data_IF_774946847778
#
_entry.id   IF_774946847778
#
_cell.length_a   1.000
_cell.length_b   1.000
_cell.length_c   1.000
_cell.angle_alpha   90.00
_cell.angle_beta   90.00
_cell.angle_gamma   90.00
#
_symmetry.space_group_name_H-M   'P 1'
#
loop_
_entity.id
_entity.type
_entity.pdbx_description
1 polymer ?
#
# COMPACT_ATOMS: atom_id res chain seq x y z
N UNK A 1 20.75 -5.70 46.20
CA UNK A 1 22.19 -6.49 45.15
C UNK A 1 21.30 -7.83 44.36
N UNK A 2 21.54 -7.67 43.26
CA UNK A 2 22.60 -7.52 42.13
C UNK A 2 21.79 -7.29 41.04
N UNK A 3 21.92 -6.21 39.85
CA UNK A 3 21.60 -6.05 38.81
C UNK A 3 22.29 -7.24 37.69
N UNK A 4 21.66 -7.86 36.71
CA UNK A 4 22.32 -8.73 35.72
C UNK A 4 21.76 -7.98 34.44
N UNK A 5 23.06 -7.05 34.07
CA UNK A 5 22.39 -6.71 32.85
C UNK A 5 23.01 -7.37 31.49
N UNK A 6 22.02 -7.63 30.73
CA UNK A 6 22.75 -8.25 29.19
C UNK A 6 22.82 -7.11 28.11
N UNK A 7 24.07 -7.11 27.70
CA UNK A 7 24.48 -6.37 26.88
C UNK A 7 24.06 -7.00 25.16
N UNK A 8 23.81 -6.24 24.81
CA UNK A 8 23.03 -6.89 22.96
C UNK A 8 24.76 -6.20 22.47
N UNK A 9 25.40 -6.86 22.21
CA UNK A 9 26.43 -6.72 20.90
C UNK A 9 25.74 -6.56 19.53
N UNK A 10 26.40 -5.36 19.12
CA UNK A 10 25.62 -4.88 17.48
C UNK A 10 26.94 -5.58 17.00
N UNK A 11 26.99 -6.02 15.90
CA UNK A 11 28.30 -6.94 14.95
C UNK A 11 27.74 -5.43 13.85
N UNK A 12 28.51 -5.02 13.10
CA UNK A 12 28.53 -3.89 12.31
C UNK A 12 29.12 -4.98 10.96
N UNK A 13 28.10 -5.35 9.98
CA UNK A 13 28.77 -5.86 8.43
C UNK A 13 29.41 -4.71 7.63
N UNK A 14 30.20 -4.77 7.73
CA UNK A 14 30.87 -3.49 7.12
C UNK A 14 30.99 -4.31 5.23
N UNK A 15 30.49 -3.61 4.48
CA UNK A 15 30.43 -4.27 2.69
C UNK A 15 31.62 -3.38 2.16
N UNK A 16 32.67 -4.19 1.57
CA UNK A 16 34.22 -3.74 1.12
C UNK A 16 33.15 -4.17 -0.64
N UNK A 17 33.74 -2.81 -1.13
CA UNK A 17 33.53 -3.29 -3.06
C UNK A 17 34.91 -3.55 -3.27
N UNK A 18 34.79 -4.17 -4.39
CA UNK A 18 35.71 -4.88 -5.41
C UNK A 18 35.87 -4.09 -6.68
N UNK A 19 36.42 -2.70 -6.99
CA UNK A 19 36.02 -2.61 -8.68
C UNK A 19 36.79 -3.77 -9.24
N UNK A 20 36.39 -4.12 -10.42
CA UNK A 20 37.78 -5.14 -11.34
C UNK A 20 37.40 -4.03 -13.08
N UNK A 21 38.28 -3.13 -13.09
CA UNK A 21 38.94 -3.17 -14.40
C UNK A 21 39.34 -4.23 -15.24
N UNK A 22 38.45 -3.60 -16.48
CA UNK A 22 38.85 -5.01 -17.51
C UNK A 22 38.84 -3.75 -18.94
N UNK A 23 39.95 -3.10 -19.15
CA UNK A 23 40.47 -2.89 -20.97
C UNK A 23 40.80 -3.87 -21.65
N UNK A 24 40.15 -3.61 -22.70
CA UNK A 24 41.05 -3.50 -23.76
C UNK A 24 40.60 -3.94 -25.25
N UNK A 25 40.85 -2.96 -26.24
CA UNK A 25 40.88 -3.19 -27.66
C UNK A 25 39.91 -3.73 -28.73
N UNK A 26 39.20 -2.56 -29.52
CA UNK A 26 38.50 -2.93 -30.58
C UNK A 26 39.46 -3.15 -31.94
N UNK A 27 38.96 -4.28 -32.73
CA UNK A 27 39.83 -3.88 -34.44
C UNK A 27 38.37 -3.37 -35.06
N UNK A 28 38.92 -2.18 -36.07
CA UNK A 28 38.24 -2.08 -37.53
C UNK A 28 38.08 -3.12 -38.70
N UNK A 29 36.27 -2.83 -38.84
CA UNK A 29 35.98 -3.11 -39.89
C UNK A 29 35.17 -2.75 -40.59
N UNK A 30 35.92 -1.79 -41.96
CA UNK A 30 34.79 -1.03 -42.45
C UNK A 30 33.80 -1.78 -43.25
N UNK A 31 32.92 -2.05 -43.25
CA UNK A 31 31.53 -2.52 -44.34
C UNK A 31 30.58 -1.55 -44.49
N UNK A 32 30.47 -0.93 -45.70
CA UNK A 32 29.17 -0.54 -46.64
C UNK A 32 28.07 -0.14 -45.74
N UNK A 33 27.47 1.00 -46.13
CA UNK A 33 25.92 1.73 -45.30
C UNK A 33 24.91 1.16 -46.75
N UNK A 34 23.65 0.35 -46.01
CA UNK A 34 22.75 0.71 -46.74
C UNK A 34 22.18 2.13 -46.51
N UNK A 35 21.12 2.80 -47.87
CA UNK A 35 20.51 4.34 -47.35
C UNK A 35 18.92 3.73 -46.96
N UNK A 36 17.88 4.95 -46.08
CA UNK A 36 17.45 5.01 -45.25
C UNK A 36 16.40 4.75 -46.22
N UNK A 37 15.79 3.34 -45.58
CA UNK A 37 14.81 2.93 -45.62
C UNK A 37 13.62 3.55 -44.14
N UNK A 38 12.54 4.04 -44.96
CA UNK A 38 11.38 4.75 -43.57
C UNK A 38 10.68 3.44 -43.18
N UNK A 39 11.60 3.25 -41.71
CA UNK A 39 10.70 2.44 -40.81
C UNK A 39 9.43 3.02 -40.32
N UNK A 40 7.64 2.29 -40.29
CA UNK A 40 6.82 2.99 -39.52
C UNK A 40 7.33 2.98 -38.37
N UNK A 41 7.33 4.41 -38.28
CA UNK A 41 6.53 4.93 -36.58
C UNK A 41 5.25 4.05 -35.71
N UNK A 42 6.31 2.84 -35.00
CA UNK A 42 5.53 2.30 -34.26
C UNK A 42 4.99 3.43 -33.22
N UNK A 43 3.78 3.84 -33.11
CA UNK A 43 2.45 4.57 -32.25
C UNK A 43 3.00 3.68 -31.44
N UNK A 44 3.21 4.06 -30.12
CA UNK A 44 3.18 3.62 -28.91
C UNK A 44 1.72 3.24 -28.62
N UNK A 45 1.73 1.71 -28.85
CA UNK A 45 0.49 1.49 -28.35
C UNK A 45 0.21 1.79 -27.04
N UNK A 46 -1.09 2.21 -26.90
CA UNK A 46 -2.12 2.93 -25.64
C UNK A 46 -2.20 1.46 -24.90
N UNK A 47 -1.79 1.11 -23.90
CA UNK A 47 -2.17 -0.18 -23.36
C UNK A 47 -3.37 -0.59 -23.37
N UNK A 48 -3.93 -1.68 -24.22
CA UNK A 48 -5.26 -2.17 -24.90
C UNK A 48 -5.70 -2.55 -23.20
N UNK A 49 -7.16 -1.45 -23.08
CA UNK A 49 -7.34 -1.46 -21.93
C UNK A 49 -8.63 -3.00 -21.61
N UNK A 50 -7.68 -4.01 -21.12
CA UNK A 50 -9.23 -4.91 -20.50
C UNK A 50 -9.83 -3.88 -19.65
N UNK A 51 -10.88 -3.95 -19.32
CA UNK A 51 -11.82 -3.24 -18.09
C UNK A 51 -11.20 -3.23 -16.75
N UNK A 52 -11.16 -1.70 -16.36
CA UNK A 52 -10.63 -2.16 -14.44
C UNK A 52 -11.83 -2.85 -14.27
N UNK A 53 -10.79 -3.57 -13.09
CA UNK A 53 -11.71 -4.84 -12.55
C UNK A 53 -12.47 -4.06 -11.84
N UNK A 54 -14.07 -4.58 -11.41
CA UNK A 54 -14.52 -4.21 -10.09
C UNK A 54 -14.17 -4.53 -8.56
N UNK A 55 -13.66 -3.21 -8.02
CA UNK A 55 -13.10 -3.64 -6.98
C UNK A 55 -14.04 -3.98 -5.78
N UNK A 56 -15.10 -4.16 -6.12
CA UNK A 56 -16.00 -4.53 -5.24
C UNK A 56 -16.33 -5.56 -5.34
N UNK A 57 -16.27 -6.90 -6.33
CA UNK A 57 -16.29 -8.04 -6.77
C UNK A 57 -14.76 -8.75 -6.20
N UNK A 58 -13.84 -8.44 -5.39
CA UNK A 58 -12.89 -8.74 -4.62
C UNK A 58 -13.31 -9.15 -3.01
N UNK A 59 -14.75 -8.09 -2.62
CA UNK A 59 -15.39 -8.31 -1.59
C UNK A 59 -15.75 -10.03 -1.60
N UNK A 60 -14.91 -11.25 -0.67
CA UNK A 60 -16.06 -12.40 -0.55
C UNK A 60 -14.45 -12.80 -0.04
N UNK A 61 -14.77 -14.07 0.44
CA UNK A 61 -13.74 -15.56 1.20
C UNK A 61 -13.33 -16.43 0.26
N UNK A 62 -12.10 -16.28 0.24
CA UNK A 62 -10.97 -16.83 -0.35
C UNK A 62 -10.22 -17.92 -0.55
N UNK A 63 -9.76 -18.75 -0.63
CA UNK A 63 -8.87 -19.87 -0.69
C UNK A 63 -7.89 -19.06 -1.91
N UNK A 64 -6.82 -19.29 -0.71
CA UNK A 64 -5.08 -18.58 -1.26
C UNK A 64 -4.61 -19.74 -1.78
N UNK A 65 -4.18 -19.61 -2.96
CA UNK A 65 -3.27 -20.44 -3.26
C UNK A 65 -1.84 -19.85 -4.17
N UNK A 66 -1.06 -20.37 -4.26
CA UNK A 66 0.56 -19.55 -4.95
C UNK A 66 1.33 -18.28 -4.04
N UNK A 67 1.03 -18.68 -2.84
CA UNK A 67 1.34 -17.53 -2.07
C UNK A 67 2.15 -18.04 -1.35
N UNK A 68 3.66 -17.49 -1.28
CA UNK A 68 5.06 -17.96 -0.21
C UNK A 68 5.11 -17.91 0.97
N UNK A 69 5.16 -18.63 1.38
CA UNK A 69 5.14 -18.96 3.31
C UNK A 69 3.07 -19.31 3.79
N UNK A 70 2.48 -19.45 2.61
CA UNK A 70 1.42 -20.19 3.45
C UNK A 70 1.17 -21.78 2.69
N UNK A 71 0.36 -22.66 3.72
CA UNK A 71 -0.03 -23.88 3.30
C UNK A 71 -1.91 -23.81 3.04
N UNK A 72 -1.58 -25.41 2.37
CA UNK A 72 -3.33 -25.38 1.88
C UNK A 72 -4.31 -24.49 2.17
N UNK A 73 -4.35 -24.98 3.83
CA UNK A 73 -5.32 -24.35 4.49
C UNK A 73 -5.48 -23.23 5.32
N UNK A 74 -5.18 -22.36 3.83
CA UNK A 74 -5.33 -20.40 3.92
C UNK A 74 -6.49 -20.16 3.49
N UNK A 75 -7.09 -19.59 4.24
CA UNK A 75 -8.30 -18.69 3.74
C UNK A 75 -8.06 -16.77 4.11
N UNK A 76 -8.82 -15.87 3.02
CA UNK A 76 -8.30 -14.45 3.30
C UNK A 76 -9.70 -14.14 2.47
N UNK A 77 -10.26 -13.81 3.73
CA UNK A 77 -11.50 -12.68 3.43
C UNK A 77 -11.43 -11.08 3.61
N UNK A 78 -12.00 -10.88 2.50
CA UNK A 78 -12.35 -9.23 1.95
C UNK A 78 -13.70 -8.49 2.24
N UNK A 79 -13.50 -7.97 3.68
CA UNK A 79 -14.64 -7.07 3.52
C UNK A 79 -14.46 -5.64 3.18
N UNK A 80 -15.36 -5.05 3.60
CA UNK A 80 -14.95 -3.30 3.32
C UNK A 80 -14.11 -2.60 4.59
N UNK A 81 -12.65 -2.54 3.38
CA UNK A 81 -11.83 -1.78 4.30
C UNK A 81 -10.93 -2.81 5.36
N UNK A 82 -11.62 -3.95 5.49
CA UNK A 82 -11.42 -4.63 6.59
C UNK A 82 -10.63 -5.88 5.65
N UNK A 83 -9.46 -6.70 6.30
CA UNK A 83 -9.04 -7.87 5.37
C UNK A 83 -9.22 -9.13 7.21
N UNK A 84 -9.18 -10.36 6.76
CA UNK A 84 -8.33 -11.36 7.80
C UNK A 84 -7.99 -12.21 7.21
N UNK A 85 -6.68 -12.98 7.50
CA UNK A 85 -6.12 -13.70 6.79
C UNK A 85 -6.26 -14.89 8.32
N UNK A 86 -6.82 -16.06 7.57
CA UNK A 86 -7.00 -17.32 8.36
C UNK A 86 -5.75 -18.40 7.79
N UNK A 87 -4.94 -18.66 9.16
CA UNK A 87 -3.63 -19.57 8.68
C UNK A 87 -4.01 -20.63 9.86
N UNK A 88 -3.33 -21.88 9.96
CA UNK A 88 -3.42 -22.97 10.92
C UNK A 88 -2.88 -22.39 12.08
N UNK A 89 -2.38 -21.31 12.61
CA UNK A 89 -1.67 -21.12 13.54
C UNK A 89 -2.88 -20.06 14.42
N UNK A 90 -3.79 -19.33 13.94
CA UNK A 90 -4.40 -18.55 14.13
C UNK A 90 -5.93 -17.50 13.06
N UNK A 91 -5.37 -16.15 13.53
CA UNK A 91 -6.12 -15.17 11.99
C UNK A 91 -5.29 -13.99 12.72
N UNK A 92 -5.17 -13.59 11.67
CA UNK A 92 -4.37 -11.84 11.49
C UNK A 92 -5.08 -11.17 11.11
N UNK A 93 -5.23 -10.05 11.71
CA UNK A 93 -6.02 -8.50 11.05
C UNK A 93 -5.16 -7.24 10.39
N UNK A 94 -5.95 -7.21 9.28
CA UNK A 94 -5.75 -6.01 8.61
C UNK A 94 -6.62 -5.29 7.94
N UNK A 95 -6.38 -4.46 6.99
CA UNK A 95 -6.76 -3.72 6.14
C UNK A 95 -6.44 -3.31 4.92
N UNK A 96 -7.37 -3.26 3.69
CA UNK A 96 -7.03 -3.41 2.16
C UNK A 96 -7.95 -2.24 1.64
N UNK A 97 -7.42 -1.90 0.74
CA UNK A 97 -8.52 -0.96 -0.57
C UNK A 97 -8.11 -1.51 -2.00
N UNK A 98 -9.07 -1.01 -2.65
CA UNK A 98 -8.72 -1.07 -3.64
C UNK A 98 -9.57 -0.32 -4.79
N UNK A 99 -8.89 0.23 -6.37
CA UNK A 99 -9.56 1.23 -7.00
C UNK A 99 -9.05 0.42 -8.35
N UNK A 100 -10.02 0.66 -9.33
CA UNK A 100 -9.38 0.16 -11.18
C UNK A 100 -8.80 -1.40 -11.14
N UNK A 101 -8.06 -0.57 -10.94
CA UNK A 101 -6.52 -2.40 -11.26
C UNK A 101 -5.50 -2.20 -9.72
N UNK A 102 -5.61 -1.16 -8.91
CA UNK A 102 -4.78 -1.26 -7.54
C UNK A 102 -5.13 -1.55 -6.72
N UNK A 103 -4.36 -2.67 -5.88
CA UNK A 103 -4.62 -3.17 -4.58
C UNK A 103 -3.68 -2.68 -3.51
N UNK A 104 -4.43 -2.11 -2.57
CA UNK A 104 -3.47 -2.26 -1.19
C UNK A 104 -3.88 -2.91 0.37
N UNK A 105 -2.97 -3.50 0.53
CA UNK A 105 -3.21 -4.40 1.96
C UNK A 105 -2.23 -4.68 2.80
N UNK A 106 -2.57 -4.37 4.12
CA UNK A 106 -1.18 -4.51 5.63
C UNK A 106 -1.92 -5.52 6.21
N UNK A 107 -1.33 -6.00 7.62
CA UNK A 107 -1.70 -6.59 8.51
C UNK A 107 -1.18 -5.86 9.73
N UNK A 108 -2.46 -5.29 10.77
CA UNK A 108 -1.92 -4.80 11.98
C UNK A 108 -2.12 -5.47 12.95
N UNK A 109 -2.55 -7.42 13.17
CA UNK A 109 -2.91 -8.06 14.29
C UNK A 109 -3.16 -9.37 13.90
N UNK A 110 -2.71 -10.35 14.86
CA UNK A 110 -3.19 -11.99 15.20
C UNK A 110 -3.55 -11.88 16.29
N UNK A 111 -3.99 -12.89 16.17
CA UNK A 111 -4.38 -13.94 17.13
C UNK A 111 -4.01 -15.53 16.88
N UNK A 112 -4.06 -16.65 18.12
CA UNK A 112 -3.59 -17.71 18.35
C UNK A 112 -2.19 -17.80 18.41
N UNK A 113 -1.66 -18.88 17.86
CA UNK A 113 -0.45 -19.28 17.94
C UNK A 113 0.52 -18.41 16.79
N UNK A 114 -0.17 -17.55 15.91
CA UNK A 114 0.52 -16.92 15.30
C UNK A 114 2.05 -15.90 15.76
N UNK A 115 1.34 -15.84 16.76
CA UNK A 115 2.31 -14.42 17.59
C UNK A 115 3.92 -14.62 18.23
N UNK A 116 4.28 -15.22 17.70
CA UNK A 116 6.08 -15.75 17.62
C UNK A 116 6.82 -14.79 17.48
N UNK A 117 6.97 -14.12 16.26
CA UNK A 117 7.19 -12.57 15.63
C UNK A 117 7.03 -11.65 15.07
N UNK A 118 5.31 -11.27 15.00
CA UNK A 118 4.87 -10.43 14.52
C UNK A 118 4.53 -11.02 13.19
N UNK A 119 3.70 -11.96 12.41
CA UNK A 119 3.30 -12.45 11.23
C UNK A 119 3.62 -11.56 10.11
N UNK A 120 4.97 -11.97 9.73
CA UNK A 120 5.04 -11.40 8.17
C UNK A 120 3.75 -11.78 6.55
N UNK A 121 3.93 -11.68 6.09
CA UNK A 121 2.89 -11.62 4.92
C UNK A 121 3.46 -10.91 3.48
N UNK A 122 4.33 -11.45 3.28
CA UNK A 122 5.59 -10.82 2.23
C UNK A 122 4.47 -11.03 0.59
N UNK A 123 3.82 -12.21 0.39
CA UNK A 123 2.83 -11.58 -0.94
C UNK A 123 2.20 -11.00 -0.68
N UNK A 124 1.35 -10.31 0.48
CA UNK A 124 0.42 -9.32 0.48
C UNK A 124 0.75 -8.34 0.45
N UNK A 125 1.98 -7.87 1.12
CA UNK A 125 2.95 -6.65 1.18
C UNK A 125 3.57 -6.17 -0.22
N UNK A 126 3.70 -7.52 -0.79
CA UNK A 126 3.86 -7.15 -2.50
C UNK A 126 3.13 -7.07 -3.55
N UNK A 127 1.77 -7.36 -3.17
CA UNK A 127 0.53 -7.00 -4.09
C UNK A 127 0.27 -5.72 -3.80
N UNK A 128 0.25 -5.05 -5.21
CA UNK A 128 0.12 -3.67 -6.23
C UNK A 128 -0.93 -3.81 -6.91
N UNK A 129 -1.95 -4.60 -8.00
CA UNK A 129 -2.69 -5.14 -8.33
C UNK A 129 -3.72 -6.59 -8.44
N UNK A 130 -4.61 -6.59 -8.71
CA UNK A 130 -5.62 -7.54 -8.96
C UNK A 130 -5.69 -7.68 -10.88
N UNK A 131 -6.37 -8.96 -11.08
CA UNK A 131 -6.84 -9.32 -12.26
C UNK A 131 -7.97 -10.03 -11.98
N UNK A 132 -9.07 -10.73 -12.64
CA UNK A 132 -9.83 -11.30 -12.71
C UNK A 132 -9.27 -13.20 -13.38
N UNK A 133 -9.05 -14.18 -12.87
CA UNK A 133 -8.75 -15.22 -12.63
C UNK A 133 -9.88 -16.21 -12.72
N UNK A 134 -10.69 -17.07 -13.68
CA UNK A 134 -11.84 -17.75 -13.90
C UNK A 134 -12.92 -17.43 -12.83
N UNK A 135 -13.74 -17.98 -11.89
CA UNK A 135 -13.97 -17.56 -11.19
C UNK A 135 -13.61 -16.87 -9.36
N UNK A 136 -12.40 -16.75 -9.88
CA UNK A 136 -11.67 -15.30 -8.83
C UNK A 136 -10.76 -14.89 -9.45
N UNK A 137 -9.78 -14.40 -8.64
CA UNK A 137 -8.51 -13.54 -8.76
C UNK A 137 -7.48 -13.83 -8.54
N UNK A 138 -6.38 -13.35 -8.85
CA UNK A 138 -4.92 -13.10 -9.17
C UNK A 138 -4.44 -11.90 -8.34
N UNK A 139 -3.71 -11.41 -7.63
CA UNK A 139 -2.67 -10.79 -6.76
C UNK A 139 -1.55 -10.60 -7.15
N UNK A 140 -1.38 -9.36 -7.75
CA UNK A 140 0.18 -9.41 -8.48
C UNK A 140 1.07 -8.49 -7.92
N UNK A 141 2.36 -8.49 -7.93
CA UNK A 141 3.46 -7.58 -7.57
C UNK A 141 3.03 -6.05 -8.50
N UNK A 142 4.31 -5.08 -8.54
CA UNK A 142 4.73 -4.03 -9.40
C UNK A 142 4.84 -4.57 -10.95
N UNK A 143 5.76 -5.80 -10.68
CA UNK A 143 5.85 -6.36 -11.85
C UNK A 143 5.02 -7.32 -12.77
N UNK A 144 4.06 -7.29 -12.38
CA UNK A 144 2.92 -8.28 -12.79
C UNK A 144 3.18 -9.59 -12.66
N UNK A 145 3.71 -9.82 -11.93
CA UNK A 145 4.02 -11.86 -11.47
C UNK A 145 2.75 -11.62 -10.63
N UNK A 146 1.95 -12.87 -11.35
CA UNK A 146 1.34 -13.08 -9.66
C UNK A 146 2.09 -13.77 -8.46
N UNK A 147 1.13 -13.38 -7.11
CA UNK A 147 1.70 -13.27 -5.74
C UNK A 147 1.25 -14.20 -5.22
N UNK A 148 -0.20 -14.29 -5.54
CA UNK A 148 -1.21 -15.04 -5.16
C UNK A 148 -2.53 -15.29 -5.80
N UNK A 149 -3.11 -16.73 -5.70
CA UNK A 149 -4.31 -16.69 -6.69
C UNK A 149 -5.41 -17.15 -5.55
N UNK A 150 -6.48 -16.79 -5.88
CA UNK A 150 -7.77 -16.54 -5.19
C UNK A 150 -9.03 -17.37 -5.80
N UNK A 151 -9.30 -18.30 -4.84
CA UNK A 151 -10.48 -18.75 -5.58
C UNK A 151 -11.75 -18.85 -4.63
N UNK A 152 -13.03 -19.26 -5.17
CA UNK A 152 -14.25 -19.83 -4.15
C UNK A 152 -13.55 -21.33 -4.00
N UNK A 153 -13.72 -21.54 -2.79
CA UNK A 153 -13.62 -22.90 -2.33
C UNK A 153 -13.46 -22.84 -0.97
N UNK A 154 -14.47 -23.59 -0.80
CA UNK A 154 -15.18 -24.04 1.00
C UNK A 154 -15.06 -22.61 1.82
N UNK A 155 -14.71 -23.28 3.23
CA UNK A 155 -14.70 -21.89 4.15
C UNK A 155 -13.76 -22.70 5.48
N UNK A 156 -12.56 -21.63 6.09
CA UNK A 156 -11.96 -22.18 6.97
C UNK A 156 -13.02 -23.04 8.01
N UNK A 157 -12.10 -24.28 8.75
CA UNK A 157 -12.31 -24.41 9.96
C UNK A 157 -13.07 -23.28 10.93
N UNK A 158 -14.04 -23.14 11.64
CA UNK A 158 -14.05 -22.48 12.84
C UNK A 158 -13.07 -22.58 14.06
N UNK A 159 -12.60 -21.10 14.63
CA UNK A 159 -11.15 -21.45 15.65
C UNK A 159 -11.95 -20.86 17.02
N UNK A 160 -11.83 -21.73 17.83
CA UNK A 160 -13.64 -21.14 19.18
C UNK A 160 -13.16 -20.38 19.94
N UNK A 161 -12.00 -19.40 19.62
CA UNK A 161 -11.50 -18.06 20.50
C UNK A 161 -11.53 -17.23 19.34
N UNK A 162 -12.36 -17.05 17.91
CA UNK A 162 -12.23 -16.44 16.99
C UNK A 162 -13.89 -16.33 16.72
N UNK A 163 -14.23 -14.96 16.25
CA UNK A 163 -15.62 -14.18 16.07
C UNK A 163 -16.08 -15.36 14.87
N UNK A 164 -17.41 -16.01 14.82
CA UNK A 164 -17.77 -17.23 13.98
C UNK A 164 -17.96 -16.25 12.21
N UNK A 165 -17.95 -14.84 12.58
CA UNK A 165 -18.63 -14.29 11.29
C UNK A 165 -17.35 -13.98 10.50
N UNK A 166 -15.84 -14.11 10.91
CA UNK A 166 -14.62 -14.19 10.18
C UNK A 166 -14.60 -15.20 9.58
N UNK A 167 -15.36 -16.54 9.90
CA UNK A 167 -15.71 -17.38 8.29
C UNK A 167 -16.45 -17.36 7.33
N UNK A 168 -17.43 -16.38 7.99
CA UNK A 168 -18.27 -16.35 6.83
C UNK A 168 -18.20 -15.29 5.57
N UNK A 169 -18.62 -15.75 4.93
CA UNK A 169 -19.02 -14.91 3.36
C UNK A 169 -19.27 -13.52 3.36
N UNK A 170 -18.68 -12.19 3.23
CA UNK A 170 -18.69 -11.04 3.49
C UNK A 170 -20.28 -10.85 2.41
N UNK A 171 -21.14 -9.91 3.04
CA UNK A 171 -22.59 -9.11 2.38
C UNK A 171 -22.30 -7.99 1.62
N UNK A 172 -22.31 -7.97 0.23
CA UNK A 172 -22.07 -7.11 -0.45
C UNK A 172 -23.73 -6.42 -0.56
N UNK A 173 -23.96 -4.96 0.71
CA UNK A 173 -24.95 -4.67 0.34
C UNK A 173 -24.44 -3.04 0.10
N UNK A 174 -25.46 -1.78 -0.05
CA UNK A 174 -25.18 -0.55 -0.98
C UNK A 174 -23.95 0.61 0.04
N UNK A 175 -23.63 0.13 1.32
CA UNK A 175 -22.62 0.70 2.36
C UNK A 175 -21.63 0.21 1.50
N UNK A 176 -21.36 -1.51 1.46
CA UNK A 176 -19.94 -2.08 0.72
C UNK A 176 -19.62 -1.45 -0.60
N UNK A 177 -21.10 -1.10 -1.57
CA UNK A 177 -20.54 -0.74 -2.95
C UNK A 177 -20.35 0.95 -2.69
N UNK A 178 -20.99 1.68 -1.51
CA UNK A 178 -20.50 3.33 -1.55
C UNK A 178 -18.38 3.22 -1.17
N UNK A 179 -18.18 2.10 -0.59
CA UNK A 179 -17.15 2.29 0.12
C UNK A 179 -16.03 2.02 -1.01
N UNK A 180 -16.21 1.46 -2.49
CA UNK A 180 -15.73 1.51 -3.47
C UNK A 180 -16.15 2.11 -4.44
N UNK A 181 -16.91 3.27 -4.41
CA UNK A 181 -17.38 3.92 -5.51
C UNK A 181 -16.16 4.78 -6.11
N UNK A 182 -16.52 4.96 -7.44
CA UNK A 182 -15.65 6.08 -7.78
C UNK A 182 -15.56 7.08 -7.06
N UNK A 183 -14.24 7.75 -7.23
CA UNK A 183 -13.78 9.16 -7.15
C UNK A 183 -13.66 10.52 -8.02
N UNK A 184 -14.05 11.43 -7.66
CA UNK A 184 -14.34 12.58 -8.72
C UNK A 184 -13.15 12.95 -9.36
N UNK A 185 -12.80 13.57 -10.70
CA UNK A 185 -11.56 14.03 -10.56
C UNK A 185 -11.40 14.83 -9.94
N UNK A 186 -9.85 15.31 -9.99
CA UNK A 186 -8.85 15.77 -9.09
C UNK A 186 -9.44 17.56 -9.30
N UNK A 187 -10.41 18.44 -8.52
CA UNK A 187 -10.03 19.64 -8.45
C UNK A 187 -9.28 20.51 -9.81
N UNK A 188 -10.55 21.42 -10.65
CA UNK A 188 -8.92 22.32 -11.35
C UNK A 188 -8.28 23.04 -10.63
N UNK A 189 -7.54 23.33 -11.16
CA UNK A 189 -5.76 24.41 -9.89
C UNK A 189 -5.34 23.70 -9.39
N UNK A 190 -5.56 22.09 -9.19
CA UNK A 190 -4.54 21.68 -8.71
C UNK A 190 -3.98 20.42 -9.42
N UNK A 191 -2.61 20.56 -9.48
CA UNK A 191 -1.59 19.67 -9.91
C UNK A 191 -1.54 18.28 -9.52
N UNK A 192 -1.62 17.42 -9.76
CA UNK A 192 -1.71 16.08 -9.32
C UNK A 192 -0.48 15.68 -8.91
N UNK A 193 -0.97 15.40 -7.29
CA UNK A 193 0.78 14.55 -6.73
C UNK A 193 1.68 13.46 -7.25
N UNK A 194 2.76 13.23 -7.33
CA UNK A 194 3.56 12.24 -7.82
C UNK A 194 3.73 11.42 -6.63
N UNK A 195 4.43 10.06 -6.68
CA UNK A 195 4.88 9.13 -5.62
C UNK A 195 6.26 10.01 -5.24
N UNK A 196 7.08 10.68 -5.71
CA UNK A 196 8.67 11.37 -5.63
C UNK A 196 7.87 12.50 -4.86
N UNK A 197 6.83 13.23 -5.49
CA UNK A 197 6.60 14.14 -4.99
C UNK A 197 6.14 14.04 -3.31
N UNK A 198 5.34 12.79 -2.80
CA UNK A 198 4.83 12.54 -1.46
C UNK A 198 5.86 12.29 -0.75
N UNK A 199 6.85 11.49 -0.95
CA UNK A 199 7.66 11.19 -0.56
C UNK A 199 8.76 11.99 0.80
N UNK A 200 9.15 11.84 2.16
CA UNK A 200 9.33 12.79 2.91
C UNK A 200 8.10 13.13 3.95
N UNK A 201 8.51 14.26 4.98
CA UNK A 201 7.94 14.41 6.04
C UNK A 201 7.25 16.07 5.64
N UNK A 202 5.90 15.86 6.21
CA UNK A 202 5.03 17.37 5.96
C UNK A 202 4.44 17.01 7.37
N UNK A 203 4.01 18.53 7.63
CA UNK A 203 3.19 19.07 8.61
C UNK A 203 2.33 19.95 8.01
N UNK A 204 1.11 20.22 9.04
CA UNK A 204 -0.22 21.19 8.76
C UNK A 204 0.42 22.45 8.58
N UNK A 205 -0.34 23.00 7.03
CA UNK A 205 -0.06 24.50 6.97
C UNK A 205 -0.74 25.23 8.16
N UNK A 206 0.06 26.28 8.00
CA UNK A 206 -0.85 26.99 9.06
C UNK A 206 -0.97 27.09 10.67
N UNK A 207 -0.68 25.63 10.95
CA UNK A 207 -0.60 25.37 12.21
C UNK A 207 0.85 24.81 12.98
N UNK A 208 0.51 25.68 14.27
CA UNK A 208 2.22 25.57 14.45
C UNK A 208 1.87 25.25 16.19
N UNK A 209 2.21 24.09 16.79
CA UNK A 209 1.50 23.53 17.57
C UNK A 209 2.68 22.50 18.43
N UNK A 210 3.29 22.49 19.72
CA UNK A 210 4.04 21.88 20.37
C UNK A 210 3.82 20.50 20.22
N UNK A 211 2.77 20.00 19.93
CA UNK A 211 2.38 18.29 19.94
C UNK A 211 2.90 17.46 18.67
N UNK A 212 3.99 18.64 17.43
CA UNK A 212 4.27 18.15 16.30
C UNK A 212 3.39 17.14 15.36
N UNK A 213 2.21 17.79 15.17
CA UNK A 213 1.38 16.58 13.64
C UNK A 213 2.16 16.90 13.13
N UNK A 214 2.22 15.66 12.28
CA UNK A 214 2.52 15.59 11.14
C UNK A 214 2.68 14.16 10.05
N UNK A 215 2.68 13.55 8.93
CA UNK A 215 3.31 12.47 8.19
C UNK A 215 4.31 12.39 7.87
N UNK A 216 4.77 11.05 7.18
CA UNK A 216 6.08 11.05 6.48
C UNK A 216 5.93 10.30 5.59
N UNK A 217 5.72 10.30 4.72
CA UNK A 217 5.49 8.90 3.51
C UNK A 217 6.66 8.26 3.27
N UNK A 218 6.88 6.99 3.31
CA UNK A 218 8.73 6.45 3.27
C UNK A 218 8.34 5.69 1.85
N UNK A 219 9.65 5.46 1.47
CA UNK A 219 10.08 4.40 -0.11
C UNK A 219 9.24 3.45 0.05
N UNK A 220 8.32 2.70 -0.61
CA UNK A 220 8.26 1.38 -0.64
C UNK A 220 6.91 1.43 0.23
N UNK A 221 6.16 2.45 -0.20
CA UNK A 221 4.44 2.64 0.50
C UNK A 221 3.98 2.34 1.58
N UNK A 222 4.78 2.73 2.17
CA UNK A 222 4.52 3.10 3.98
C UNK A 222 4.57 4.40 4.51
N UNK A 223 3.50 4.87 5.29
CA UNK A 223 3.37 6.10 5.79
C UNK A 223 3.65 5.80 7.04
N UNK A 224 3.97 6.86 7.83
CA UNK A 224 3.42 7.04 9.68
C UNK A 224 2.81 8.69 9.85
N UNK A 225 1.89 8.51 10.80
CA UNK A 225 1.73 10.04 11.51
C UNK A 225 1.31 10.07 12.70
N UNK A 226 1.17 11.18 12.75
CA UNK A 226 0.98 11.35 14.44
C UNK A 226 -0.24 12.66 14.40
N UNK A 227 -1.19 12.84 15.07
CA UNK A 227 -1.73 14.52 15.61
C UNK A 227 -0.72 14.64 16.68
N UNK A 228 0.11 14.19 17.22
CA UNK A 228 0.57 14.96 18.31
C UNK A 228 0.58 14.17 19.88
N UNK A 229 0.00 13.16 20.09
CA UNK A 229 -0.57 12.23 21.02
C UNK A 229 -0.90 10.91 20.51
N UNK A 230 -1.08 10.25 19.34
CA UNK A 230 -1.65 9.36 18.84
C UNK A 230 -0.71 8.72 17.54
N UNK A 231 -0.47 7.77 17.46
CA UNK A 231 0.83 7.77 15.97
C UNK A 231 0.05 6.55 15.52
N UNK A 232 -0.10 6.61 13.75
CA UNK A 232 -0.85 5.39 13.15
C UNK A 232 0.33 5.43 12.22
N UNK A 233 0.15 4.03 11.44
CA UNK A 233 1.29 4.04 10.65
C UNK A 233 0.43 2.74 9.47
N UNK A 234 0.54 3.19 8.14
CA UNK A 234 -0.05 2.31 7.35
C UNK A 234 0.60 2.11 5.90
N UNK A 235 -0.01 1.95 5.31
CA UNK A 235 0.23 1.81 3.44
C UNK A 235 -0.72 3.11 2.62
N UNK A 236 -0.07 3.36 1.90
CA UNK A 236 -0.38 4.33 0.81
C UNK A 236 0.45 3.51 -1.01
N UNK A 237 -0.54 4.22 -1.91
CA UNK A 237 -0.22 3.96 -3.33
C UNK A 237 -0.67 5.48 -3.71
N UNK A 238 -0.17 5.95 -5.04
CA UNK A 238 -0.87 6.81 -5.95
C UNK A 238 -0.92 6.50 -6.96
N UNK A 239 -2.29 6.89 -7.87
CA UNK A 239 -2.21 6.87 -9.19
C UNK A 239 -1.99 8.28 -10.45
N UNK A 240 -1.56 8.46 -11.73
CA UNK A 240 -0.94 8.91 -12.30
C UNK A 240 -1.79 10.59 -11.45
N UNK A 241 -3.13 10.61 -12.02
CA UNK A 241 -4.21 11.67 -12.02
C UNK A 241 -4.70 12.15 -10.33
N UNK A 242 -3.49 11.60 -9.59
CA UNK A 242 -3.46 12.36 -8.03
C UNK A 242 -4.36 11.26 -6.98
N UNK A 243 -4.97 10.53 -7.72
CA UNK A 243 -5.83 9.18 -6.78
C UNK A 243 -5.19 8.31 -5.53
N UNK A 244 -5.50 8.69 -4.86
CA UNK A 244 -4.52 7.84 -3.84
C UNK A 244 -5.17 6.66 -2.90
N UNK A 245 -4.67 5.48 -3.09
CA UNK A 245 -5.42 4.32 -1.86
C UNK A 245 -4.26 4.66 -0.37
N UNK A 246 -5.11 4.57 0.65
CA UNK A 246 -4.64 4.42 1.79
C UNK A 246 -5.35 3.78 2.42
N UNK A 247 -4.42 2.63 3.55
CA UNK A 247 -5.16 1.59 4.23
C UNK A 247 -5.18 2.85 5.81
N UNK A 248 -6.31 2.34 6.30
CA UNK A 248 -5.90 2.76 7.96
C UNK A 248 -5.29 2.00 8.71
N UNK A 249 -4.18 2.16 9.98
CA UNK A 249 -3.66 1.65 11.14
C UNK A 249 -4.13 1.64 12.35
N UNK A 250 -4.15 1.04 13.57
CA UNK A 250 -4.50 1.16 14.41
C UNK A 250 -4.12 2.60 15.31
N UNK A 251 -4.71 3.37 15.90
CA UNK A 251 -4.11 4.59 16.86
C UNK A 251 -4.92 4.46 17.85
N UNK A 252 -4.44 5.00 19.11
CA UNK A 252 -5.33 5.06 20.28
C UNK A 252 -6.10 6.38 20.65
N UNK A 253 -7.03 6.65 20.97
CA UNK A 253 -7.51 8.02 20.89
C UNK A 253 -7.69 9.23 22.00
N UNK A 254 -6.46 9.25 22.74
CA UNK A 254 -5.87 10.44 23.16
C UNK A 254 -6.21 11.59 22.38
N UNK A 255 -7.13 12.88 23.48
CA UNK A 255 -7.53 13.56 22.87
C UNK A 255 -6.09 15.03 23.10
N UNK A 256 -5.82 16.13 22.08
CA UNK A 256 -4.84 17.20 21.98
C UNK A 256 -5.24 18.33 20.99
N UNK A 257 -4.45 19.12 21.31
CA UNK A 257 -4.13 20.28 20.24
C UNK A 257 -3.69 20.24 19.32
N UNK A 258 -3.54 18.93 18.21
CA UNK A 258 -2.99 19.03 17.47
C UNK A 258 -3.95 18.29 15.93
N UNK A 259 -3.33 18.75 15.21
CA UNK A 259 -4.38 18.44 14.00
C UNK A 259 -4.31 17.00 13.66
N UNK A 260 -5.46 16.12 13.09
CA UNK A 260 -5.74 14.71 13.06
C UNK A 260 -5.25 14.57 11.35
N UNK A 261 -3.93 14.44 11.29
CA UNK A 261 -3.01 14.34 10.41
C UNK A 261 -3.22 12.90 9.80
N UNK A 262 -3.60 11.81 10.82
CA UNK A 262 -3.44 10.77 10.61
C UNK A 262 -4.82 10.27 9.43
N UNK A 263 -5.83 10.76 10.16
CA UNK A 263 -7.32 11.03 9.78
C UNK A 263 -7.31 11.47 8.40
N UNK A 264 -6.75 12.84 8.15
CA UNK A 264 -6.58 13.32 6.97
C UNK A 264 -5.96 12.23 5.91
N UNK A 265 -5.11 11.52 6.12
CA UNK A 265 -3.91 10.74 5.44
C UNK A 265 -4.87 9.25 4.98
N UNK A 266 -5.66 9.15 6.11
CA UNK A 266 -6.99 7.62 5.85
C UNK A 266 -7.89 7.84 5.19
N UNK A 267 -8.48 9.15 5.22
CA UNK A 267 -9.65 9.65 4.60
C UNK A 267 -9.39 10.11 3.12
N UNK A 268 -7.96 10.26 3.20
CA UNK A 268 -7.92 10.56 1.69
C UNK A 268 -7.94 9.72 0.42
N UNK A 269 -8.43 10.58 -0.82
CA UNK A 269 -9.15 9.98 -1.82
C UNK A 269 -8.12 10.57 -3.55
N UNK A 270 -8.07 11.98 -2.97
CA UNK A 270 -7.66 12.74 -3.62
C UNK A 270 -5.89 13.29 -3.39
N UNK A 271 -5.08 13.63 -3.99
CA UNK A 271 -3.67 14.40 -3.53
C UNK A 271 -3.58 15.45 -4.82
N UNK A 272 -3.41 16.27 -4.44
CA UNK A 272 -2.78 17.53 -5.33
C UNK A 272 -1.71 18.57 -4.63
N UNK A 273 -1.25 19.23 -5.25
CA UNK A 273 -0.61 20.48 -4.80
C UNK A 273 -1.43 21.83 -5.59
N UNK A 274 -1.61 22.65 -4.63
CA UNK A 274 -1.62 24.10 -5.07
C UNK A 274 -0.39 25.10 -4.62
N UNK A 275 0.22 25.26 -5.60
CA UNK A 275 1.77 25.70 -5.28
C UNK A 275 2.94 24.46 -4.53
N UNK A 276 3.10 24.97 -3.52
CA UNK A 276 4.02 24.12 -2.63
C UNK A 276 3.23 23.56 -1.55
N UNK A 277 1.79 23.43 -1.12
CA UNK A 277 1.12 22.87 -0.17
C UNK A 277 0.63 21.91 -0.88
N UNK A 278 0.51 20.86 -0.03
CA UNK A 278 -0.37 19.34 -0.15
C UNK A 278 -1.66 19.69 0.14
N UNK A 279 -2.52 19.20 -0.63
CA UNK A 279 -3.97 19.19 -0.39
C UNK A 279 -4.37 17.94 -0.75
N UNK A 280 -4.70 17.61 0.36
CA UNK A 280 -5.17 16.42 0.93
C UNK A 280 -6.86 16.45 0.67
N UNK A 281 -7.80 15.41 -0.07
CA UNK A 281 -8.99 15.60 -0.19
C UNK A 281 -9.86 14.04 -0.55
N UNK A 282 -10.98 14.12 0.37
CA UNK A 282 -12.03 12.72 0.69
C UNK A 282 -12.17 12.62 -0.54
N UNK A 283 -13.29 11.26 -0.72
CA UNK A 283 -13.89 10.82 -1.90
C UNK A 283 -14.62 12.01 -2.50
N UNK A 284 -15.25 12.77 -1.60
CA UNK A 284 -15.98 13.65 -2.14
C UNK A 284 -15.63 15.12 -3.16
N UNK A 285 -14.31 15.20 -3.18
CA UNK A 285 -13.10 15.49 -3.29
C UNK A 285 -13.27 17.19 -2.56
N UNK A 286 -13.71 16.68 -1.30
CA UNK A 286 -13.68 17.95 -0.20
C UNK A 286 -12.79 17.53 0.50
N UNK A 287 -11.86 19.00 1.17
CA UNK A 287 -10.46 18.67 1.56
C UNK A 287 -10.45 18.75 2.96
N UNK A 288 -9.74 17.68 3.38
CA UNK A 288 -9.45 17.28 4.76
C UNK A 288 -8.26 18.19 5.26
N UNK A 289 -7.47 18.51 4.62
CA UNK A 289 -6.45 19.30 5.04
C UNK A 289 -5.06 19.19 4.45
N UNK A 290 -4.36 20.49 4.84
CA UNK A 290 -3.75 20.72 3.83
C UNK A 290 -2.08 20.60 4.51
N UNK A 291 -1.21 20.27 3.76
CA UNK A 291 0.58 19.78 4.52
C UNK A 291 1.62 21.18 3.55
N UNK A 292 2.47 21.43 4.54
CA UNK A 292 3.42 21.33 3.87
C UNK A 292 4.67 20.72 4.25
N UNK A 293 5.74 20.74 3.34
CA UNK A 293 6.96 20.10 3.18
C UNK A 293 7.72 20.85 4.27
N UNK A 294 8.28 19.69 5.41
CA UNK A 294 9.23 20.00 6.59
C UNK A 294 10.39 20.00 5.97
N UNK A 295 11.07 21.42 6.33
CA UNK A 295 12.23 22.01 5.41
C UNK A 295 13.54 21.02 6.70
N UNK A 296 14.45 20.48 5.91
CA UNK A 296 15.24 19.73 6.51
C UNK A 296 16.08 21.33 7.27
N UNK A 297 16.36 21.00 8.78
CA UNK A 297 16.64 22.14 9.48
C UNK A 297 18.29 22.05 9.39
N UNK A 298 18.74 23.06 8.54
CA UNK A 298 20.39 23.42 8.33
C UNK A 298 21.14 22.97 9.39
N UNK A 299 22.26 21.77 9.58
CA UNK A 299 22.64 22.18 10.86
C UNK A 299 23.70 23.23 11.25
#
# INVERSE_FOLDING_TARGET
>A
MSAVARAVVFVAAAFAAVSLLTACAAPDARASAPSPSSAPTVAAGEPSGEPAGDPVALVGLWRVSGAVGEGSETWLRLGAGELVLWRECGILHGAWTAADRAFLAQIFGWSGSCSMDSPVVPWLDAAASYRAAGDGWQLLDPEGRVVASLAIDGAPQPIDTADPSFAETPVIDERVRASFADVPPLPAGLRPATSADLAGRWIPAGISVSTDPHVEFMAGRAWRGSDGCNGQAARWTLESDGRMLTTGGLSTSIGCEGADVPGWVSGTRLVGFEGAELVLLDRDAVELGRLVRERAEAP
#
